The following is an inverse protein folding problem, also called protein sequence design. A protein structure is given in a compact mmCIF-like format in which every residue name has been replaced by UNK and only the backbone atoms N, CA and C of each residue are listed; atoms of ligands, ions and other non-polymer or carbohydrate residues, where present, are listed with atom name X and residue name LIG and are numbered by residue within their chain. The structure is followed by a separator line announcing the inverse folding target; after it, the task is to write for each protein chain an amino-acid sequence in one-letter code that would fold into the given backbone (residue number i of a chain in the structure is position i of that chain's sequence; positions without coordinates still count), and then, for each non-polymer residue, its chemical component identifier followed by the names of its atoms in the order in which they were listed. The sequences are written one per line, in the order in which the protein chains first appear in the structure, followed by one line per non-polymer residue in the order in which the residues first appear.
data_IF_479088655728
#
_entry.id   IF_479088655728
#
_cell.length_a   1.000
_cell.length_b   1.000
_cell.length_c   1.000
_cell.angle_alpha   90.00
_cell.angle_beta   90.00
_cell.angle_gamma   90.00
#
_symmetry.space_group_name_H-M   'P 1'
#
loop_
_entity.id
_entity.type
_entity.pdbx_description
1 polymer ?
#
# COMPACT_ATOMS: atom_id res chain seq x y z
N UNK A 1 -21.53 13.84 18.38
CA UNK A 1 -21.05 13.20 18.14
C UNK A 1 -20.46 13.45 16.74
N UNK A 2 -19.59 14.04 16.35
CA UNK A 2 -19.27 14.49 14.98
C UNK A 2 -19.28 12.84 14.42
N UNK A 3 -19.58 12.71 13.36
CA UNK A 3 -18.84 11.11 12.57
C UNK A 3 -17.81 11.24 11.87
N UNK A 4 -16.49 10.83 12.63
CA UNK A 4 -15.46 10.30 11.86
C UNK A 4 -15.72 10.18 10.41
N UNK A 5 -15.77 11.19 9.70
CA UNK A 5 -15.96 10.98 7.96
C UNK A 5 -14.45 9.27 7.71
N UNK A 6 -14.70 8.32 8.09
CA UNK A 6 -13.50 7.17 7.63
C UNK A 6 -14.03 7.26 6.00
N UNK A 7 -13.46 8.63 5.01
CA UNK A 7 -13.20 8.56 3.86
C UNK A 7 -13.93 7.37 2.83
N UNK A 8 -15.36 7.98 3.06
CA UNK A 8 -15.67 6.99 2.06
C UNK A 8 -15.95 8.33 0.36
N UNK A 9 -15.52 7.11 -0.26
CA UNK A 9 -15.46 7.80 -1.62
C UNK A 9 -16.61 8.73 -1.79
N UNK A 10 -16.24 9.67 -1.97
CA UNK A 10 -17.20 10.73 -2.24
C UNK A 10 -17.37 10.52 -3.98
N UNK A 11 -19.07 9.80 -3.94
CA UNK A 11 -19.53 10.24 -5.68
C UNK A 11 -19.32 11.77 -5.62
N UNK A 12 -18.28 12.26 -6.57
CA UNK A 12 -18.59 13.62 -6.84
C UNK A 12 -16.92 14.17 -6.66
N UNK A 13 -15.95 13.45 -5.81
CA UNK A 13 -14.61 13.62 -5.37
C UNK A 13 -13.80 14.24 -7.31
N UNK A 14 -13.06 15.52 -7.43
CA UNK A 14 -12.49 15.72 -8.19
C UNK A 14 -10.96 14.98 -8.36
N UNK A 15 -11.01 14.94 -9.49
CA UNK A 15 -9.43 14.00 -10.51
C UNK A 15 -8.86 13.78 -10.00
N UNK A 16 -8.14 15.27 -9.26
CA UNK A 16 -7.09 15.62 -8.72
C UNK A 16 -7.07 15.09 -7.26
N UNK A 17 -8.03 15.03 -6.89
CA UNK A 17 -7.72 14.18 -5.14
C UNK A 17 -7.50 12.91 -5.07
N UNK A 18 -8.26 12.02 -6.36
CA UNK A 18 -8.27 10.69 -6.74
C UNK A 18 -6.85 10.32 -6.98
N UNK A 19 -6.46 11.50 -8.06
CA UNK A 19 -5.20 10.80 -8.12
C UNK A 19 -3.99 11.21 -7.03
N UNK A 20 -3.94 12.26 -6.68
CA UNK A 20 -3.65 12.63 -5.47
C UNK A 20 -3.36 11.20 -4.12
N UNK A 21 -4.11 10.24 -4.20
CA UNK A 21 -4.58 9.65 -2.96
C UNK A 21 -4.00 8.33 -3.78
N UNK A 22 -4.42 8.30 -4.96
CA UNK A 22 -3.02 7.26 -5.65
C UNK A 22 -1.70 7.23 -5.88
N UNK A 23 -1.44 8.77 -5.85
CA UNK A 23 0.16 8.74 -6.09
C UNK A 23 0.37 8.42 -4.92
N UNK A 24 0.24 8.45 -3.59
CA UNK A 24 0.67 9.30 -2.03
C UNK A 24 0.76 7.49 -1.98
N UNK A 25 -0.22 6.74 -2.12
CA UNK A 25 -0.69 5.19 -2.09
C UNK A 25 0.57 4.71 -2.41
N UNK A 26 0.64 4.30 -3.69
CA UNK A 26 1.56 4.03 -4.65
C UNK A 26 2.85 4.40 -4.19
N UNK A 27 3.05 5.62 -3.97
CA UNK A 27 4.70 5.95 -2.95
C UNK A 27 5.07 5.54 -1.95
N UNK A 28 3.91 5.01 -1.09
CA UNK A 28 3.91 4.70 0.31
C UNK A 28 4.04 3.16 0.23
N UNK A 29 3.20 2.54 -0.44
CA UNK A 29 3.21 0.93 -1.28
C UNK A 29 5.29 0.48 -1.68
N UNK A 30 5.56 1.41 -2.82
CA UNK A 30 6.88 1.27 -3.07
C UNK A 30 7.92 1.09 -2.49
N UNK A 31 7.88 2.53 -1.55
CA UNK A 31 9.02 2.35 -0.40
C UNK A 31 8.96 1.32 0.69
N UNK A 32 7.68 0.93 1.06
CA UNK A 32 7.64 -0.46 2.08
C UNK A 32 8.07 -1.78 1.05
N UNK A 33 7.54 -2.03 -0.36
CA UNK A 33 8.15 -3.05 -0.77
C UNK A 33 9.85 -3.27 -1.49
N UNK A 34 9.98 -1.59 -1.38
CA UNK A 34 11.57 -1.55 -1.49
C UNK A 34 12.51 -2.29 -0.21
N UNK A 35 11.67 -1.46 1.23
CA UNK A 35 12.46 -2.17 2.54
C UNK A 35 12.04 -3.61 2.67
N UNK A 36 10.83 -4.13 2.15
CA UNK A 36 10.84 -5.75 2.76
C UNK A 36 11.90 -6.50 1.76
N UNK A 37 11.89 -6.13 0.07
CA UNK A 37 12.95 -7.00 -0.90
C UNK A 37 14.47 -6.87 -0.30
N UNK A 38 14.63 -5.34 0.14
CA UNK A 38 15.84 -5.26 0.73
C UNK A 38 16.29 -6.35 1.84
N UNK A 39 15.15 -6.09 2.94
CA UNK A 39 15.42 -7.00 3.88
C UNK A 39 15.82 -8.82 4.00
N UNK A 40 14.73 -9.09 2.54
CA UNK A 40 14.84 -10.44 2.18
C UNK A 40 15.98 -11.06 1.29
N UNK A 41 16.44 -9.99 0.71
CA UNK A 41 17.04 -10.56 -0.95
C UNK A 41 18.36 -9.58 -0.77
N UNK A 42 18.84 -8.85 0.07
CA UNK A 42 19.91 -7.84 0.17
C UNK A 42 19.81 -6.73 -0.80
N UNK A 43 20.99 -6.65 -1.63
CA UNK A 43 21.18 -5.55 -2.81
C UNK A 43 20.14 -5.24 -3.79
N UNK A 44 19.21 -4.64 -3.77
CA UNK A 44 18.22 -5.21 -5.17
C UNK A 44 17.61 -3.48 -5.61
N UNK A 45 17.53 -3.59 -7.11
CA UNK A 45 17.30 -1.98 -7.90
C UNK A 45 15.81 -2.13 -7.09
N UNK A 46 16.27 -0.55 -7.00
CA UNK A 46 15.20 0.60 -6.55
C UNK A 46 14.12 0.32 -7.42
N UNK A 47 14.10 0.71 -9.41
CA UNK A 47 13.10 0.55 -9.76
C UNK A 47 12.25 -0.76 -9.98
N UNK A 48 12.40 -1.83 -9.44
CA UNK A 48 11.98 -3.29 -9.86
C UNK A 48 10.85 -2.70 -8.51
N UNK A 49 11.19 -2.24 -7.18
CA UNK A 49 10.23 -2.19 -6.03
C UNK A 49 9.51 -1.24 -6.47
N UNK A 50 9.76 0.16 -7.25
CA UNK A 50 8.50 1.08 -7.56
C UNK A 50 7.90 0.34 -8.39
N UNK A 51 7.81 -0.51 -9.26
CA UNK A 51 7.03 -1.21 -9.83
C UNK A 51 6.05 -1.87 -9.62
N UNK A 52 6.26 -2.18 -8.15
CA UNK A 52 5.16 -3.41 -6.98
C UNK A 52 4.23 -2.40 -6.42
N UNK A 53 4.33 -1.34 -6.01
CA UNK A 53 3.54 -0.68 -4.63
C UNK A 53 2.26 -0.10 -5.89
N UNK A 54 2.05 0.44 -7.52
CA UNK A 54 1.14 1.32 -7.93
C UNK A 54 -0.20 0.23 -8.15
N UNK A 55 0.21 -1.13 -8.32
CA UNK A 55 -0.60 -2.24 -8.31
C UNK A 55 -1.24 -2.38 -7.23
N UNK A 56 -1.24 -2.53 -6.13
CA UNK A 56 -1.75 -2.80 -4.63
C UNK A 56 -2.70 -1.38 -4.77
N UNK A 57 -2.20 -0.43 -5.09
CA UNK A 57 -2.38 1.05 -5.09
C UNK A 57 -3.72 1.51 -5.62
N UNK A 58 -3.77 0.52 -6.97
CA UNK A 58 -4.77 0.90 -7.86
C UNK A 58 -5.94 -0.21 -7.09
N UNK A 59 -5.54 -1.56 -6.79
CA UNK A 59 -6.62 -1.95 -6.58
C UNK A 59 -7.22 -1.46 -5.22
N UNK A 60 -6.90 -0.89 -4.31
CA UNK A 60 -7.64 -0.43 -3.10
C UNK A 60 -7.99 0.86 -3.30
N UNK A 61 -7.55 1.82 -4.48
CA UNK A 61 -8.41 3.16 -4.57
C UNK A 61 -9.61 2.67 -5.50
N UNK A 62 -9.52 1.35 -6.57
CA UNK A 62 -10.71 1.51 -7.30
C UNK A 62 -11.97 0.39 -6.10
N UNK A 63 -11.56 -0.57 -5.83
CA UNK A 63 -12.36 -0.66 -4.78
C UNK A 63 -12.58 -0.41 -3.88
N UNK A 64 -12.23 0.60 -3.10
CA UNK A 64 -12.43 1.86 -2.02
C UNK A 64 -13.70 2.80 -2.75
N UNK A 65 -13.56 3.07 -4.37
CA UNK A 65 -14.11 4.17 -4.96
C UNK A 65 -15.61 3.82 -5.36
N UNK A 66 -15.71 2.61 -5.85
CA UNK A 66 -16.37 1.30 -5.86
C UNK A 66 -17.68 1.02 -5.21
N UNK A 67 -17.13 0.90 -3.65
CA UNK A 67 -17.90 0.06 -2.42
C UNK A 67 -17.51 -1.22 -2.39
N UNK A 68 -16.57 -1.66 -3.33
CA UNK A 68 -16.72 -3.03 -3.59
C UNK A 68 -15.66 -3.85 -2.02
N UNK A 69 -16.13 -5.22 -2.33
CA UNK A 69 -15.71 -5.85 -1.08
C UNK A 69 -14.41 -5.72 -1.23
N UNK A 70 -14.04 -5.41 0.41
CA UNK A 70 -12.53 -5.03 1.18
C UNK A 70 -11.99 -6.87 1.26
N UNK A 71 -12.47 -7.78 1.00
CA UNK A 71 -11.46 -8.63 1.42
C UNK A 71 -11.26 -9.18 0.33
N UNK A 72 -11.77 -9.05 -1.23
CA UNK A 72 -11.77 -9.55 -2.57
C UNK A 72 -10.79 -8.35 -2.83
N UNK A 73 -10.59 -7.31 -2.19
CA UNK A 73 -9.39 -6.28 -2.58
C UNK A 73 -8.24 -6.59 -2.48
N UNK A 74 -7.84 -7.12 -0.94
CA UNK A 74 -6.99 -7.33 -0.12
C UNK A 74 -6.31 -8.91 -0.91
N UNK A 75 -7.54 -9.62 -1.32
CA UNK A 75 -6.84 -10.80 -1.78
C UNK A 75 -6.43 -10.80 -3.03
N UNK A 76 -6.97 -10.03 -3.61
CA UNK A 76 -5.98 -9.44 -5.32
C UNK A 76 -5.11 -8.55 -5.14
N UNK A 77 -5.11 -7.76 -4.44
CA UNK A 77 -3.36 -6.86 -3.78
C UNK A 77 -2.03 -7.85 -3.44
N UNK A 78 -2.78 -8.87 -2.18
CA UNK A 78 -1.27 -10.05 -1.94
C UNK A 78 -1.38 -10.75 -3.31
N UNK A 79 -2.11 -11.38 -4.44
CA UNK A 79 -2.00 -12.14 -5.23
C UNK A 79 -1.17 -11.50 -6.32
N UNK A 80 -1.41 -10.09 -6.68
CA UNK A 80 -1.13 -9.73 -7.59
C UNK A 80 0.76 -9.16 -7.15
N UNK A 81 0.91 -8.51 -5.84
CA UNK A 81 1.95 -8.26 -5.30
C UNK A 81 2.75 -9.34 -5.36
N UNK A 82 2.71 -10.49 -5.02
CA UNK A 82 2.82 -11.92 -5.59
C UNK A 82 3.92 -12.24 -6.44
N UNK A 83 2.80 -11.92 -7.40
CA UNK A 83 3.25 -12.51 -8.81
C UNK A 83 4.09 -11.33 -9.46
N UNK A 84 4.07 -9.95 -8.71
CA UNK A 84 5.20 -9.06 -9.29
C UNK A 84 6.33 -9.16 -8.73
N UNK A 85 6.56 -9.54 -7.66
CA UNK A 85 7.45 -10.01 -6.52
C UNK A 85 8.22 -11.38 -7.36
N UNK A 86 7.54 -11.98 -7.72
CA UNK A 86 8.07 -13.29 -8.59
C UNK A 86 8.54 -13.26 -9.75
N UNK A 87 7.94 -12.33 -10.25
CA UNK A 87 8.32 -12.18 -11.78
C UNK A 87 9.51 -11.22 -11.98
N UNK A 88 9.43 -10.15 -11.02
CA UNK A 88 10.51 -8.93 -10.94
C UNK A 88 11.64 -9.57 -10.45
N UNK A 89 11.75 -10.21 -9.89
CA UNK A 89 13.12 -11.01 -9.11
C UNK A 89 13.59 -12.16 -9.42
N UNK A 90 12.60 -13.06 -9.83
CA UNK A 90 12.88 -14.22 -10.12
C UNK A 90 13.74 -15.23 -9.58
N UNK A 91 12.24 -15.12 -8.17
CA UNK A 91 12.86 -16.28 -6.81
C UNK A 91 11.52 -17.30 -7.30
N UNK A 92 12.44 -18.11 -6.02
CA UNK A 92 11.25 -19.36 -5.70
C UNK A 92 9.76 -18.91 -5.04
N UNK A 93 9.03 -19.70 -4.87
CA UNK A 93 7.04 -19.12 -4.65
C UNK A 93 7.86 -18.79 -2.73
N UNK A 94 8.65 -19.63 -1.97
CA UNK A 94 9.03 -19.46 -0.62
C UNK A 94 9.38 -18.16 -0.49
N UNK A 95 10.38 -17.61 -1.41
CA UNK A 95 11.09 -16.37 -1.19
C UNK A 95 9.91 -15.41 -1.55
N UNK A 96 9.58 -15.26 -2.65
CA UNK A 96 8.28 -14.03 -2.47
C UNK A 96 7.18 -14.44 -2.01
N UNK A 97 6.61 -15.13 -1.18
CA UNK A 97 5.74 -14.96 -0.46
C UNK A 97 6.17 -14.40 0.59
N UNK A 98 7.18 -14.48 1.10
CA UNK A 98 8.32 -14.14 2.37
C UNK A 98 8.01 -12.65 2.14
N UNK A 99 8.77 -12.41 0.80
CA UNK A 99 9.33 -10.72 0.74
C UNK A 99 7.18 -9.87 0.62
N UNK A 100 6.22 -10.88 0.18
CA UNK A 100 5.62 -10.21 0.19
C UNK A 100 4.84 -10.24 1.65
N UNK A 101 4.80 -10.73 2.50
CA UNK A 101 4.54 -11.06 3.83
C UNK A 101 5.19 -10.02 5.09
N UNK A 102 6.34 -10.00 4.07
CA UNK A 102 7.19 -8.33 5.07
C UNK A 102 6.55 -7.17 4.53
N UNK A 103 6.51 -7.25 3.60
CA UNK A 103 5.80 -6.35 2.52
C UNK A 103 4.56 -5.56 3.78
N UNK A 104 3.63 -6.61 3.75
CA UNK A 104 2.14 -6.28 4.32
C UNK A 104 3.19 -5.84 5.77
N UNK A 105 3.67 -6.12 6.72
CA UNK A 105 3.95 -6.29 7.85
C UNK A 105 4.88 -4.99 8.02
N UNK A 106 5.90 -4.56 7.20
CA UNK A 106 6.29 -3.05 7.00
C UNK A 106 5.32 -1.58 6.82
N UNK A 107 4.30 -2.52 5.99
CA UNK A 107 3.24 -1.38 5.25
C UNK A 107 2.33 -0.93 6.43
N UNK A 108 2.06 -1.86 7.23
CA UNK A 108 1.32 -1.86 8.49
C UNK A 108 1.61 -0.97 9.63
N UNK A 109 3.17 -1.75 10.00
CA UNK A 109 3.76 -0.80 10.91
C UNK A 109 4.00 0.42 10.80
N UNK A 110 4.52 0.80 9.04
CA UNK A 110 4.87 2.19 8.96
C UNK A 110 3.44 3.14 9.14
N UNK A 111 2.39 2.80 8.35
CA UNK A 111 1.17 3.20 8.37
C UNK A 111 0.65 3.65 9.47
N UNK A 112 0.42 2.37 10.91
CA UNK A 112 0.53 3.11 12.23
C UNK A 112 1.13 4.11 12.63
N UNK A 113 2.41 4.00 12.77
CA UNK A 113 3.48 5.31 13.16
C UNK A 113 2.77 6.45 12.59
N UNK A 114 2.92 6.42 10.99
CA UNK A 114 2.48 7.66 10.27
C UNK A 114 1.20 8.44 10.77
N UNK A 115 0.10 7.24 10.90
CA UNK A 115 -1.45 7.86 11.60
C UNK A 115 -0.98 8.46 12.94
N UNK A 116 -0.47 7.44 13.81
CA UNK A 116 -0.36 7.83 15.14
C UNK A 116 0.35 8.92 15.13
N UNK A 117 1.86 9.09 14.30
CA UNK A 117 1.91 10.52 14.44
C UNK A 117 1.18 11.76 13.94
N UNK A 118 0.46 11.54 13.03
CA UNK A 118 -0.86 12.64 12.36
C UNK A 118 -1.74 12.59 13.31
N UNK A 119 -1.97 11.83 14.27
CA UNK A 119 -2.82 11.84 15.45
C UNK A 119 -2.52 13.30 16.80
N UNK A 120 -1.33 12.90 17.06
CA UNK A 120 -0.30 13.48 17.84
C UNK A 120 -0.29 14.76 17.70
N UNK A 121 -0.35 15.14 16.20
CA UNK A 121 0.46 16.84 15.45
C UNK A 121 -0.89 17.63 15.76
N UNK A 122 -2.25 16.70 15.15
CA UNK A 122 -3.11 17.57 15.07
C UNK A 122 -4.32 17.78 16.51
N UNK A 123 -3.26 16.49 17.36
CA UNK A 123 -4.41 16.94 18.42
C UNK A 123 -3.82 17.63 20.01
N UNK A 124 -2.76 17.94 19.13
CA UNK A 124 -1.52 18.79 20.35
C UNK A 124 -2.35 20.12 20.85
N UNK A 125 -2.56 20.62 21.72
CA UNK A 125 -2.68 21.42 22.52
C UNK A 125 -2.40 23.07 21.92
N UNK A 126 -2.01 23.71 21.09
CA UNK A 126 -2.03 25.16 20.81
C UNK A 126 -1.93 25.97 21.66
#
# INVERSE_FOLDING_TARGET
MDALILQTAASGAPVTAVAGTFALFALFLSLTAHIAVRNVLGDVELKKAFAVGPVPAAIAVVFTTFGWNSFVALALAIGLDFTLVKYLYGRSNRLSAYVVFIHFVVTVILGVILFGLLVILTSAPI
#
